data_IF_146835872226
#
_entry.id   IF_146835872226
#
_cell.length_a   1.000
_cell.length_b   1.000
_cell.length_c   1.000
_cell.angle_alpha   90.00
_cell.angle_beta   90.00
_cell.angle_gamma   90.00
#
_symmetry.space_group_name_H-M   'P 1'
#
loop_
_entity.id
_entity.type
_entity.pdbx_description
1 polymer ?
#
# COMPACT_ATOMS: atom_id res chain seq x y z
N UNK A 1 29.99 28.67 -0.28
CA UNK A 1 29.00 29.56 0.82
C UNK A 1 27.92 29.24 0.47
N UNK A 2 26.78 28.41 1.10
CA UNK A 2 25.35 28.45 1.24
C UNK A 2 24.63 27.64 0.78
N UNK A 3 24.29 26.59 0.65
CA UNK A 3 23.00 25.92 2.25
C UNK A 3 23.47 24.47 2.20
N UNK A 4 23.47 24.40 3.54
CA UNK A 4 22.60 23.52 4.26
C UNK A 4 21.55 22.50 3.25
N UNK A 5 22.58 21.20 3.17
CA UNK A 5 21.21 19.78 3.53
C UNK A 5 20.34 20.34 4.57
N UNK A 6 18.93 20.41 4.24
CA UNK A 6 17.87 20.30 4.80
C UNK A 6 17.45 19.28 5.19
N UNK A 7 18.01 18.56 6.28
CA UNK A 7 17.89 16.66 7.27
C UNK A 7 16.23 17.51 7.23
N UNK A 8 15.36 17.33 6.47
CA UNK A 8 14.24 16.92 6.63
C UNK A 8 13.81 16.10 8.42
N UNK A 9 13.67 17.19 9.08
CA UNK A 9 13.25 16.55 10.37
C UNK A 9 12.24 15.08 9.56
N UNK A 10 12.07 14.14 10.33
CA UNK A 10 11.64 12.85 9.81
C UNK A 10 10.25 13.32 9.58
N UNK A 11 9.75 13.17 7.95
CA UNK A 11 8.70 13.85 8.04
C UNK A 11 8.31 11.98 7.53
N UNK A 12 6.60 12.06 8.03
CA UNK A 12 6.49 10.91 7.69
C UNK A 12 6.17 10.08 5.93
N UNK A 13 7.49 9.82 5.75
CA UNK A 13 7.15 9.15 4.22
C UNK A 13 5.73 8.47 3.96
N UNK A 14 5.32 7.39 5.09
CA UNK A 14 4.57 6.49 4.43
C UNK A 14 3.39 6.54 5.94
N UNK A 15 2.36 6.54 4.80
CA UNK A 15 0.80 7.18 5.42
C UNK A 15 -0.09 6.15 5.62
N UNK A 16 -0.14 5.68 6.41
CA UNK A 16 -0.88 4.05 6.57
C UNK A 16 -2.52 4.13 6.82
N UNK A 17 -3.65 3.73 6.08
CA UNK A 17 -5.00 4.07 5.98
C UNK A 17 -5.41 2.61 6.90
N UNK A 18 -5.83 2.93 8.01
CA UNK A 18 -6.25 1.62 8.93
C UNK A 18 -7.64 1.82 9.02
N UNK A 19 -8.16 0.66 9.57
CA UNK A 19 -9.97 0.67 9.51
C UNK A 19 -10.37 -0.55 8.88
N UNK A 20 -11.49 -0.80 9.59
CA UNK A 20 -12.61 -1.91 9.54
C UNK A 20 -12.82 -2.33 8.23
N UNK A 21 -13.19 -3.87 7.47
CA UNK A 21 -14.02 -3.94 6.35
C UNK A 21 -15.12 -2.79 5.98
N UNK A 22 -15.19 -2.17 5.14
CA UNK A 22 -16.22 -1.34 4.53
C UNK A 22 -16.28 0.17 5.31
N UNK A 23 -15.09 0.47 5.79
CA UNK A 23 -14.56 1.87 6.37
C UNK A 23 -14.30 2.76 5.35
N UNK A 24 -14.10 1.89 4.18
CA UNK A 24 -13.97 3.88 2.91
C UNK A 24 -12.44 3.55 2.61
N UNK A 25 -11.45 2.75 3.23
CA UNK A 25 -10.12 2.54 3.17
C UNK A 25 -9.80 3.21 1.55
N UNK A 26 -9.92 2.17 0.99
CA UNK A 26 -9.58 2.48 -0.68
C UNK A 26 -10.20 3.65 -1.12
N UNK A 27 -11.31 4.17 -1.02
CA UNK A 27 -11.86 5.12 -1.47
C UNK A 27 -10.99 7.00 -0.86
N UNK A 28 -10.63 6.24 0.48
CA UNK A 28 -9.73 7.58 1.19
C UNK A 28 -9.09 8.02 0.81
N UNK A 29 -7.77 6.58 0.51
CA UNK A 29 -6.50 6.66 -0.23
C UNK A 29 -7.06 7.37 -2.02
N UNK A 30 -7.46 6.79 -2.85
CA UNK A 30 -8.24 7.73 -3.80
C UNK A 30 -8.19 9.11 -3.56
N UNK A 31 -8.98 9.05 -3.17
CA UNK A 31 -9.69 11.09 -2.81
C UNK A 31 -8.15 11.86 -2.01
N UNK A 32 -7.79 11.34 -0.93
CA UNK A 32 -6.34 11.59 -1.00
C UNK A 32 -5.37 12.16 -1.51
N UNK A 33 -5.06 11.08 -2.52
CA UNK A 33 -4.02 10.96 -3.86
C UNK A 33 -4.53 11.97 -4.85
N UNK A 34 -5.87 12.40 -5.23
CA UNK A 34 -6.16 13.14 -5.62
C UNK A 34 -6.19 15.07 -4.99
N UNK A 35 -6.55 14.83 -4.10
CA UNK A 35 -6.14 15.97 -3.57
C UNK A 35 -4.83 16.54 -3.39
N UNK A 36 -4.00 15.44 -2.57
CA UNK A 36 -2.63 15.61 -2.16
C UNK A 36 -1.65 16.34 -4.11
N UNK A 37 -2.57 15.64 -4.98
CA UNK A 37 -1.77 16.06 -6.55
C UNK A 37 -2.03 17.28 -6.47
N UNK A 38 -3.58 17.74 -6.47
CA UNK A 38 -4.00 19.17 -6.36
C UNK A 38 -3.10 20.22 -5.62
N UNK A 39 -2.74 19.85 -4.41
CA UNK A 39 -1.93 20.69 -3.79
C UNK A 39 -0.19 20.70 -4.08
N UNK A 40 0.02 20.19 -5.08
CA UNK A 40 1.51 19.95 -5.71
C UNK A 40 2.44 18.92 -5.17
N UNK A 41 1.89 18.21 -4.00
CA UNK A 41 2.52 17.10 -3.31
C UNK A 41 2.53 15.85 -4.25
N UNK A 42 3.87 15.62 -4.14
CA UNK A 42 4.28 14.22 -4.92
C UNK A 42 4.05 13.30 -3.90
N UNK A 43 3.30 11.86 -4.61
CA UNK A 43 2.88 10.70 -3.71
C UNK A 43 2.60 9.81 -4.74
N UNK A 44 2.53 8.52 -4.04
CA UNK A 44 2.50 7.27 -4.83
C UNK A 44 1.57 6.61 -4.19
N UNK A 45 1.09 5.19 -4.45
CA UNK A 45 -0.52 4.11 -3.89
C UNK A 45 0.20 3.25 -3.72
N UNK A 46 0.08 2.37 -2.47
CA UNK A 46 0.83 0.82 -2.48
C UNK A 46 -0.73 -0.07 -1.95
N UNK A 47 -1.15 -0.94 -2.28
CA UNK A 47 -2.17 -1.73 -2.02
C UNK A 47 -1.72 -2.62 -1.23
N UNK A 48 -1.71 -3.10 0.13
CA UNK A 48 -1.14 -4.31 0.78
C UNK A 48 -2.76 -4.98 1.44
N UNK A 49 -4.00 -4.87 0.54
CA UNK A 49 -4.86 -5.94 0.97
C UNK A 49 -5.19 -7.04 -0.04
N UNK A 50 -5.07 -8.17 -0.19
CA UNK A 50 -4.70 -8.78 -1.16
C UNK A 50 -6.20 -9.83 -1.05
N UNK A 51 -6.72 -9.18 -0.43
CA UNK A 51 -8.51 -9.38 -1.09
C UNK A 51 -9.18 -8.34 -1.39
N UNK A 52 -8.60 -7.77 -2.22
CA UNK A 52 -9.00 -6.12 -2.62
C UNK A 52 -9.82 -6.58 -4.22
N UNK A 53 -11.19 -6.60 -4.50
CA UNK A 53 -11.94 -7.05 -5.62
C UNK A 53 -11.73 -6.06 -6.96
N UNK A 54 -11.49 -4.85 -6.58
CA UNK A 54 -11.28 -3.41 -7.23
C UNK A 54 -10.88 -2.27 -6.38
N UNK A 55 -10.04 -1.10 -7.20
CA UNK A 55 -9.78 -0.09 -6.25
C UNK A 55 -10.18 0.87 -7.97
N UNK A 56 -10.47 2.08 -6.89
CA UNK A 56 -10.42 3.42 -7.52
C UNK A 56 -9.25 3.96 -8.18
N UNK A 57 -7.95 3.52 -7.99
CA UNK A 57 -6.64 4.34 -7.77
C UNK A 57 -5.98 2.95 -8.78
N UNK A 58 -4.84 3.24 -9.41
CA UNK A 58 -3.97 2.62 -9.86
C UNK A 58 -2.64 2.23 -9.14
N UNK A 59 -2.33 1.73 -7.93
CA UNK A 59 -1.34 1.45 -7.14
C UNK A 59 -0.20 1.33 -7.79
N UNK A 60 0.95 1.73 -7.59
CA UNK A 60 2.17 1.52 -7.89
C UNK A 60 3.02 0.26 -7.12
N UNK A 61 2.56 -0.25 -6.23
CA UNK A 61 2.82 -1.44 -5.78
C UNK A 61 1.73 -2.09 -5.42
N UNK A 62 1.44 -3.20 -5.75
CA UNK A 62 -0.04 -3.84 -5.44
C UNK A 62 0.05 -5.22 -4.91
N UNK A 63 0.17 -5.45 -3.91
CA UNK A 63 0.74 -7.12 -3.20
C UNK A 63 -0.50 -8.32 -4.25
N UNK A 64 -1.41 -7.44 -4.69
CA UNK A 64 -2.22 -9.15 -5.67
C UNK A 64 -1.49 -9.39 -6.64
N UNK A 65 -0.25 -9.02 -7.11
CA UNK A 65 0.73 -9.27 -8.14
C UNK A 65 1.56 -10.30 -7.46
N UNK A 66 1.64 -10.40 -6.28
CA UNK A 66 2.16 -11.46 -5.68
C UNK A 66 1.83 -12.68 -4.88
N UNK A 67 0.37 -12.28 -4.28
CA UNK A 67 -0.82 -12.58 -3.26
C UNK A 67 -2.06 -12.68 -3.73
N UNK A 68 -2.89 -13.68 -3.76
CA UNK A 68 -3.98 -13.23 -3.82
C UNK A 68 -4.73 -14.19 -2.94
N UNK A 69 -6.15 -13.69 -2.38
CA UNK A 69 -6.48 -14.18 -1.18
C UNK A 69 -7.67 -14.87 -2.49
N UNK A 70 -8.47 -15.00 -2.99
CA UNK A 70 -9.03 -16.04 -3.99
C UNK A 70 -7.92 -17.15 -4.20
N UNK A 71 -7.29 -17.02 -4.98
CA UNK A 71 -5.89 -17.73 -5.31
C UNK A 71 -5.91 -19.11 -4.16
N UNK A 72 -5.54 -18.43 -3.03
CA UNK A 72 -5.32 -18.79 -1.83
C UNK A 72 -6.56 -20.06 -1.50
N UNK A 73 -7.73 -19.45 -1.41
CA UNK A 73 -9.25 -20.08 -1.36
C UNK A 73 -9.13 -21.53 -2.30
N UNK A 74 -9.04 -21.25 -3.49
CA UNK A 74 -8.80 -21.87 -4.23
C UNK A 74 -8.06 -23.41 -4.19
N UNK A 75 -6.81 -22.79 -3.61
CA UNK A 75 -5.88 -23.31 -4.15
C UNK A 75 -5.10 -24.61 -2.79
N UNK A 76 -6.15 -23.74 -1.94
CA UNK A 76 -5.86 -24.52 0.04
C UNK A 76 -7.26 -24.70 0.34
N UNK A 77 -8.18 -24.91 -0.29
CA UNK A 77 -9.63 -25.16 0.19
C UNK A 77 -9.55 -24.27 1.76
N UNK A 78 -9.46 -23.21 1.48
CA UNK A 78 -9.31 -21.99 2.92
C UNK A 78 -10.65 -21.32 2.76
N UNK A 79 -11.42 -21.13 3.81
CA UNK A 79 -12.28 -20.29 4.05
C UNK A 79 -12.18 -19.01 4.03
N UNK A 80 -12.75 -17.49 3.48
CA UNK A 80 -12.35 -16.69 3.71
C UNK A 80 -11.20 -16.04 4.20
N UNK A 81 -11.81 -16.02 5.57
CA UNK A 81 -10.51 -15.43 7.04
C UNK A 81 -9.36 -16.27 7.07
N UNK A 82 -9.45 -17.87 6.72
CA UNK A 82 -8.58 -18.27 6.70
C UNK A 82 -7.46 -18.44 5.93
N UNK A 83 -7.91 -17.68 4.36
CA UNK A 83 -7.04 -17.62 3.36
C UNK A 83 -6.61 -16.01 3.52
N UNK A 84 -7.27 -15.51 4.57
CA UNK A 84 -7.06 -13.94 4.63
C UNK A 84 -5.31 -14.07 5.68
N UNK A 85 -5.39 -15.03 6.96
CA UNK A 85 -4.36 -15.18 7.31
C UNK A 85 -2.97 -15.52 7.26
N UNK A 86 -4.01 -16.80 6.01
CA UNK A 86 -2.22 -17.21 4.91
C UNK A 86 -1.56 -16.22 4.16
N UNK A 87 -2.25 -15.30 3.41
CA UNK A 87 -2.17 -14.36 2.79
C UNK A 87 -0.76 -13.33 3.20
N UNK A 88 -1.11 -12.60 4.56
CA UNK A 88 -0.98 -11.93 5.12
C UNK A 88 0.54 -12.83 5.85
N UNK A 89 0.96 -14.22 6.25
CA UNK A 89 2.27 -14.61 6.43
C UNK A 89 2.92 -14.65 5.12
N UNK A 90 1.87 -14.92 4.02
CA UNK A 90 2.91 -14.77 2.64
C UNK A 90 3.62 -13.35 2.13
N UNK A 91 2.55 -12.31 2.55
CA UNK A 91 2.90 -11.37 2.80
C UNK A 91 4.75 -11.22 3.65
N UNK A 92 4.31 -11.27 4.74
CA UNK A 92 5.23 -10.72 5.99
C UNK A 92 6.26 -11.88 5.69
N UNK A 93 6.47 -12.60 4.51
CA UNK A 93 7.55 -13.45 4.43
C UNK A 93 8.25 -12.81 3.26
N UNK A 94 7.79 -11.46 1.92
CA UNK A 94 8.16 -10.91 1.20
C UNK A 94 8.35 -9.69 1.89
N UNK A 95 8.10 -8.86 3.29
CA UNK A 95 8.26 -7.51 3.36
C UNK A 95 9.32 -6.82 3.39
N UNK A 96 10.28 -7.34 2.96
CA UNK A 96 11.61 -7.15 2.98
C UNK A 96 11.98 -5.99 1.43
N UNK A 97 11.44 -7.42 0.55
CA UNK A 97 11.27 -7.19 -0.71
C UNK A 97 10.49 -6.20 -1.37
N UNK A 98 8.82 -5.87 -0.31
CA UNK A 98 8.12 -4.80 -0.40
C UNK A 98 8.79 -3.64 -0.38
N UNK A 99 9.36 -3.83 1.00
CA UNK A 99 9.87 -2.07 1.07
C UNK A 99 11.02 -1.39 0.17
N UNK A 100 11.67 -2.89 -0.04
CA UNK A 100 13.09 -2.30 -1.05
C UNK A 100 12.69 -1.92 -2.27
N UNK A 101 11.15 -2.63 -2.87
CA UNK A 101 10.75 -1.72 -3.86
C UNK A 101 9.71 -0.58 -3.82
N UNK A 102 9.48 -0.30 -2.91
CA UNK A 102 8.82 0.99 -2.47
C UNK A 102 10.13 2.22 -2.16
N UNK A 103 11.52 1.67 -1.90
CA UNK A 103 12.33 2.77 -1.48
C UNK A 103 13.32 3.22 -2.83
N UNK A 104 13.03 2.66 -3.80
CA UNK A 104 13.10 2.80 -5.19
C UNK A 104 12.37 3.48 -6.03
N UNK A 105 11.08 4.23 -5.44
CA UNK A 105 10.72 5.31 -5.83
C UNK A 105 10.80 6.78 -5.55
N UNK A 106 11.20 7.77 -5.86
CA UNK A 106 11.66 9.18 -5.57
C UNK A 106 10.32 10.08 -5.30
N UNK A 107 10.03 9.65 -3.90
CA UNK A 107 8.56 10.63 -4.03
C UNK A 107 8.79 10.96 -2.67
N UNK A 108 7.90 12.14 -1.91
CA UNK A 108 7.92 12.74 -1.11
C UNK A 108 6.93 11.30 0.19
N UNK A 109 5.55 11.07 -0.09
CA UNK A 109 5.02 9.90 0.15
C UNK A 109 4.37 9.00 -0.27
N UNK A 110 3.67 7.96 0.55
CA UNK A 110 3.78 6.49 -0.04
C UNK A 110 2.01 6.41 0.66
N UNK A 111 1.01 6.58 -0.10
CA UNK A 111 -0.34 6.31 0.44
C UNK A 111 -0.25 4.85 0.45
N UNK A 112 -0.70 3.60 1.92
CA UNK A 112 -0.57 2.82 1.72
C UNK A 112 -2.09 2.18 2.65
#
# INVERSE_FOLDING_TARGET
MCGRTLAVLGMARNLYFLGTAGSGKSTMVYAFQVWMNSQGFDCITANLDPGAESLEYAPELDVRDYVRTEEIMQEQGLGPNGAQVAAADMIALNARELAEVLETFETNYVLI
#
